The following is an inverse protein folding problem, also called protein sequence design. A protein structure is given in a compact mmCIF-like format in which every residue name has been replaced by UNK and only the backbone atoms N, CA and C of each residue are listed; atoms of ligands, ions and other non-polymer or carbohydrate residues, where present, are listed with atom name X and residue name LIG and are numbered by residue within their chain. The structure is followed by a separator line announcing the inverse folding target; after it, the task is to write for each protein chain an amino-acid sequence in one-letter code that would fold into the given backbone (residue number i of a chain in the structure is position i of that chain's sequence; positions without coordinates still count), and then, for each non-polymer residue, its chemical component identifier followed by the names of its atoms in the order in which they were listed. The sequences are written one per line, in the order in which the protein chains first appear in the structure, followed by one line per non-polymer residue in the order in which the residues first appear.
data_IF_542587432777
#
_entry.id   IF_542587432777
#
_cell.length_a   1.000
_cell.length_b   1.000
_cell.length_c   1.000
_cell.angle_alpha   90.00
_cell.angle_beta   90.00
_cell.angle_gamma   90.00
#
_symmetry.space_group_name_H-M   'P 1'
#
loop_
_entity.id
_entity.type
_entity.pdbx_description
1 polymer ?
#
# COMPACT_ATOMS: atom_id res chain seq x y z
N UNK A 1 0.21 37.40 -20.18
CA UNK A 1 -0.43 38.19 -18.78
C UNK A 1 -0.21 39.34 -19.31
N UNK A 2 -1.53 40.63 -19.09
CA UNK A 2 -1.65 41.63 -19.02
C UNK A 2 -1.84 42.45 -17.42
N UNK A 3 -1.04 43.49 -17.11
CA UNK A 3 -1.13 43.61 -16.06
C UNK A 3 -2.67 44.01 -15.18
N UNK A 4 -3.70 44.22 -16.38
CA UNK A 4 -5.36 44.46 -15.57
C UNK A 4 -5.42 43.00 -14.91
N UNK A 5 -5.14 42.10 -15.76
CA UNK A 5 -5.22 40.74 -15.76
C UNK A 5 -5.22 39.97 -14.43
N UNK A 6 -4.29 40.75 -13.60
CA UNK A 6 -3.23 39.84 -12.69
C UNK A 6 -4.07 39.48 -11.48
N UNK A 7 -4.89 40.49 -10.58
CA UNK A 7 -6.16 40.00 -10.18
C UNK A 7 -7.56 39.22 -10.24
N UNK A 8 -7.44 38.56 -11.24
CA UNK A 8 -8.06 37.52 -11.86
C UNK A 8 -7.19 36.11 -12.28
N UNK A 9 -6.30 36.64 -12.60
CA UNK A 9 -5.23 35.60 -13.04
C UNK A 9 -4.10 34.96 -11.57
N UNK A 10 -4.02 35.57 -11.13
CA UNK A 10 -3.08 35.06 -9.83
C UNK A 10 -3.76 34.16 -9.18
N UNK A 11 -5.05 34.63 -8.61
CA UNK A 11 -5.96 33.57 -7.87
C UNK A 11 -6.32 31.95 -8.55
N UNK A 12 -6.79 32.31 -9.71
CA UNK A 12 -6.63 31.09 -10.73
C UNK A 12 -5.26 30.11 -10.76
N UNK A 13 -4.25 30.77 -10.85
CA UNK A 13 -3.05 29.99 -10.83
C UNK A 13 -2.67 29.62 -9.70
N UNK A 14 -3.13 29.95 -8.65
CA UNK A 14 -3.09 29.28 -7.62
C UNK A 14 -3.80 28.33 -7.22
N UNK A 15 -5.15 28.12 -7.63
CA UNK A 15 -6.29 27.18 -7.13
C UNK A 15 -5.32 25.98 -8.50
N UNK A 16 -5.10 26.30 -9.27
CA UNK A 16 -4.52 25.23 -10.55
C UNK A 16 -3.12 24.99 -10.18
N UNK A 17 -2.50 25.19 -9.71
CA UNK A 17 -1.37 24.80 -8.67
C UNK A 17 -1.72 23.77 -7.51
N UNK A 18 -2.54 24.20 -6.76
CA UNK A 18 -3.20 23.09 -5.80
C UNK A 18 -3.74 21.97 -6.02
N UNK A 19 -4.71 22.06 -7.06
CA UNK A 19 -5.33 20.47 -7.79
C UNK A 19 -4.11 20.29 -8.73
N UNK A 20 -3.24 20.59 -9.09
CA UNK A 20 -2.21 19.76 -9.81
C UNK A 20 -1.35 19.40 -8.59
N UNK A 21 -1.18 19.76 -7.56
CA UNK A 21 -0.18 19.01 -6.61
C UNK A 21 -1.23 17.84 -6.13
N UNK A 22 -2.41 17.95 -5.90
CA UNK A 22 -3.14 17.30 -5.31
C UNK A 22 -3.55 15.75 -6.54
N UNK A 23 -4.02 16.17 -7.45
CA UNK A 23 -3.79 15.17 -9.01
C UNK A 23 -2.51 14.59 -8.38
N UNK A 24 -1.30 15.31 -8.42
CA UNK A 24 0.31 14.86 -8.74
C UNK A 24 0.02 13.68 -7.40
N UNK A 25 -0.12 13.88 -6.18
CA UNK A 25 0.39 13.60 -4.69
C UNK A 25 -1.10 12.12 -5.35
N UNK A 26 -2.23 12.36 -5.69
CA UNK A 26 -3.42 10.89 -5.94
C UNK A 26 -3.03 10.38 -6.83
N UNK A 27 -2.55 10.56 -7.92
CA UNK A 27 -1.37 9.38 -8.93
C UNK A 27 -0.54 8.91 -8.43
N UNK A 28 0.44 9.29 -7.37
CA UNK A 28 1.64 8.75 -6.96
C UNK A 28 0.94 7.74 -5.99
N UNK A 29 -0.13 8.10 -4.89
CA UNK A 29 -0.33 7.02 -3.92
C UNK A 29 -1.29 6.12 -4.63
N UNK A 30 -1.88 6.38 -6.17
CA UNK A 30 -2.68 5.64 -6.59
C UNK A 30 -1.88 3.87 -7.41
N UNK A 31 -0.99 4.90 -8.07
CA UNK A 31 0.36 3.85 -8.38
C UNK A 31 1.31 3.15 -7.95
N UNK A 32 0.99 3.32 -6.19
CA UNK A 32 1.44 2.66 -5.24
C UNK A 32 0.57 1.69 -4.17
N UNK A 33 -0.47 1.60 -4.63
CA UNK A 33 -1.29 0.96 -3.86
C UNK A 33 -2.22 -0.48 -4.75
N UNK A 34 -1.38 -1.63 -4.25
CA UNK A 34 -1.64 -3.10 -5.17
C UNK A 34 -2.81 -3.62 -4.77
N UNK A 35 -3.21 -4.45 -5.14
CA UNK A 35 -4.19 -5.80 -4.48
C UNK A 35 -3.76 -7.01 -4.59
N UNK A 36 -3.38 -7.76 -3.60
CA UNK A 36 -3.09 -9.44 -3.49
C UNK A 36 -3.88 -10.23 -2.83
N UNK A 37 -4.19 -10.93 -3.61
CA UNK A 37 -5.04 -12.39 -2.85
C UNK A 37 -3.99 -13.49 -2.26
N UNK A 38 -3.02 -13.64 -2.50
CA UNK A 38 -2.03 -14.69 -2.37
C UNK A 38 -0.58 -14.04 -1.42
N UNK A 39 -0.22 -14.86 -0.89
CA UNK A 39 1.31 -14.66 -0.28
C UNK A 39 2.00 -14.04 -1.37
N UNK A 40 2.78 -14.64 -2.15
CA UNK A 40 3.51 -14.52 -3.38
C UNK A 40 3.72 -13.08 -4.28
N UNK A 41 2.32 -12.78 -3.90
CA UNK A 41 1.48 -11.38 -4.88
C UNK A 41 1.87 -10.13 -3.44
N UNK A 42 1.89 -10.84 -2.30
CA UNK A 42 1.68 -9.64 -1.19
C UNK A 42 3.20 -8.84 -1.30
N UNK A 43 3.91 -10.23 -0.93
CA UNK A 43 5.33 -9.81 -0.61
C UNK A 43 6.37 -8.84 -1.90
N UNK A 44 5.96 -9.66 -3.20
CA UNK A 44 6.20 -9.23 -3.96
C UNK A 44 5.70 -7.49 -4.11
N UNK A 45 4.77 -7.03 -3.66
CA UNK A 45 3.95 -5.66 -3.88
C UNK A 45 5.17 -5.18 -2.93
N UNK A 46 5.22 -5.54 -1.56
CA UNK A 46 5.72 -4.97 -0.98
C UNK A 46 7.14 -4.45 -0.91
N UNK A 47 7.63 -5.00 -1.55
CA UNK A 47 9.05 -5.31 -2.05
C UNK A 47 9.37 -4.07 -2.96
N UNK A 48 8.35 -4.14 -3.66
CA UNK A 48 8.05 -3.01 -4.56
C UNK A 48 7.86 -1.46 -4.01
N UNK A 49 7.83 -1.51 -2.69
CA UNK A 49 7.41 -0.51 -1.71
C UNK A 49 5.91 0.40 -2.00
N UNK A 50 5.37 -0.79 -2.20
CA UNK A 50 3.61 -0.43 -2.09
C UNK A 50 2.90 -0.90 -0.84
N UNK A 51 1.76 -0.21 -0.76
CA UNK A 51 0.85 -0.58 -0.02
C UNK A 51 0.35 -1.34 -0.80
N UNK A 52 -0.53 -2.39 -0.02
CA UNK A 52 -1.42 -3.92 -0.51
C UNK A 52 -2.21 -3.92 -0.06
N UNK A 53 -3.71 -4.00 -0.37
CA UNK A 53 -5.06 -4.51 -0.07
C UNK A 53 -4.94 -5.71 -0.33
N UNK A 54 -5.16 -6.51 0.83
CA UNK A 54 -5.55 -8.07 1.14
C UNK A 54 -7.12 -8.40 1.64
N UNK A 55 -7.95 -9.64 1.41
CA UNK A 55 -8.66 -9.79 1.99
C UNK A 55 -7.84 -10.45 3.49
N UNK A 56 -8.49 -10.46 4.73
CA UNK A 56 -8.16 -10.14 5.48
C UNK A 56 -9.26 -11.18 6.45
N UNK A 57 -8.59 -11.95 7.55
CA UNK A 57 -9.58 -12.84 8.78
C UNK A 57 -9.72 -12.21 9.45
N UNK A 58 -9.26 -10.72 9.89
CA UNK A 58 -9.17 -9.85 11.20
C UNK A 58 -8.67 -10.61 12.26
N UNK A 59 -8.18 -11.56 12.33
CA UNK A 59 -7.68 -12.01 13.71
C UNK A 59 -6.03 -11.78 13.66
N UNK A 60 -6.05 -11.16 15.57
CA UNK A 60 -4.64 -10.38 15.83
C UNK A 60 -3.78 -11.61 15.72
N UNK A 61 -3.89 -12.93 16.24
CA UNK A 61 -3.08 -13.78 16.52
C UNK A 61 -2.50 -14.22 14.98
N UNK A 62 -2.87 -13.82 14.29
CA UNK A 62 -2.67 -14.45 12.64
C UNK A 62 -2.15 -12.94 12.00
N UNK A 63 -2.17 -12.18 12.20
CA UNK A 63 -1.12 -10.19 12.09
C UNK A 63 0.14 -10.60 12.66
N UNK A 64 0.19 -11.13 13.76
CA UNK A 64 1.93 -11.43 14.55
C UNK A 64 2.58 -12.34 13.33
N UNK A 65 1.72 -14.01 13.20
CA UNK A 65 2.33 -14.31 12.08
C UNK A 65 3.28 -14.18 10.68
N UNK A 66 2.10 -13.37 10.22
CA UNK A 66 2.50 -12.34 9.07
C UNK A 66 3.42 -11.65 9.32
N UNK A 67 4.15 -10.58 10.54
CA UNK A 67 4.95 -9.86 10.64
C UNK A 67 6.12 -10.84 10.61
N UNK A 68 6.05 -11.68 11.54
CA UNK A 68 7.32 -12.74 11.52
C UNK A 68 7.66 -13.33 10.46
N UNK A 69 6.58 -14.03 9.65
CA UNK A 69 6.73 -15.01 7.83
C UNK A 69 7.68 -13.46 7.23
N UNK A 70 6.87 -12.22 7.30
CA UNK A 70 7.71 -11.37 6.07
C UNK A 70 8.59 -10.72 6.55
N UNK A 71 8.96 -10.61 8.31
CA UNK A 71 10.73 -10.37 8.37
C UNK A 71 11.38 -11.29 8.48
N UNK A 72 11.26 -12.90 8.47
CA UNK A 72 11.65 -13.75 8.29
C UNK A 72 12.44 -13.62 6.45
N UNK A 73 11.57 -13.76 5.76
CA UNK A 73 11.46 -13.80 4.20
C UNK A 73 12.54 -12.50 3.83
N UNK A 74 12.28 -11.60 4.43
CA UNK A 74 13.17 -10.38 4.14
C UNK A 74 14.76 -10.83 4.15
N UNK A 75 14.35 -11.06 5.95
CA UNK A 75 16.15 -11.32 6.28
C UNK A 75 16.83 -12.08 5.58
N UNK A 76 16.55 -13.26 4.61
CA UNK A 76 16.46 -14.16 3.89
C UNK A 76 16.95 -13.64 3.01
N UNK A 77 16.02 -12.92 2.13
CA UNK A 77 16.81 -12.20 1.24
C UNK A 77 17.83 -11.16 0.93
N UNK A 78 17.68 -10.42 2.08
CA UNK A 78 19.05 -9.75 2.50
C UNK A 78 20.20 -11.15 2.50
N UNK A 79 20.59 -11.87 2.58
CA UNK A 79 21.59 -13.00 2.96
C UNK A 79 22.23 -13.38 1.95
N UNK A 80 20.88 -13.58 0.83
CA UNK A 80 21.29 -13.93 -0.47
C UNK A 80 21.21 -12.96 -1.61
N UNK A 81 21.01 -11.79 -1.20
CA UNK A 81 21.51 -10.85 -2.39
C UNK A 81 22.26 -9.93 -2.30
N UNK A 82 23.77 -10.06 -1.74
CA UNK A 82 24.77 -9.63 -1.65
C UNK A 82 24.51 -8.11 -1.22
N UNK A 83 26.01 -7.44 -1.15
CA UNK A 83 25.83 -5.83 -0.89
C UNK A 83 25.59 -4.71 -1.79
N UNK A 84 25.23 -5.47 -3.08
CA UNK A 84 24.60 -4.63 -4.04
C UNK A 84 22.97 -4.31 -4.36
N UNK A 85 22.54 -5.34 -3.83
CA UNK A 85 20.80 -4.76 -3.23
C UNK A 85 20.11 -4.28 -2.15
N UNK A 86 19.83 -2.96 -2.26
CA UNK A 86 18.89 -2.16 -1.12
C UNK A 86 17.71 -3.36 -0.94
N UNK A 87 17.36 -4.09 -0.10
CA UNK A 87 16.91 -5.36 0.57
C UNK A 87 15.92 -4.35 1.80
N UNK A 88 14.14 -4.02 1.41
CA UNK A 88 13.53 -4.05 2.73
C UNK A 88 13.71 -4.84 3.69
N UNK A 89 13.89 -4.10 5.03
CA UNK A 89 14.22 -5.06 6.36
C UNK A 89 13.02 -5.09 6.89
N UNK A 90 12.26 -3.77 6.77
CA UNK A 90 10.33 -3.63 7.60
C UNK A 90 9.49 -4.99 7.83
N UNK A 91 9.01 -5.14 8.83
CA UNK A 91 7.93 -6.53 9.20
C UNK A 91 6.78 -5.79 8.37
N UNK A 92 5.98 -6.37 7.36
CA UNK A 92 4.37 -5.69 6.96
C UNK A 92 3.31 -6.08 9.02
N UNK A 93 2.45 -5.06 8.43
CA UNK A 93 1.93 -4.61 9.28
C UNK A 93 0.58 -3.67 9.07
N UNK A 94 -0.18 -4.90 9.62
CA UNK A 94 -1.68 -3.98 9.30
C UNK A 94 -1.90 -1.59 9.51
N UNK A 95 -2.05 -1.20 8.09
CA UNK A 95 -2.36 0.03 8.43
C UNK A 95 -4.06 0.48 8.79
N UNK A 96 -4.70 0.06 8.06
CA UNK A 96 -6.08 0.30 8.66
C UNK A 96 -7.36 -0.79 7.59
N UNK A 97 -8.42 -0.58 8.00
CA UNK A 97 -9.57 -1.79 7.20
C UNK A 97 -10.33 -0.05 6.28
N UNK A 98 -9.99 -0.10 5.50
CA UNK A 98 -10.25 1.21 4.60
C UNK A 98 -12.15 0.99 4.53
N UNK A 99 -12.51 2.61 4.73
CA UNK A 99 -14.25 2.20 4.32
C UNK A 99 -14.62 1.96 3.57
N UNK A 100 -13.73 2.23 2.08
CA UNK A 100 -14.32 2.84 0.30
C UNK A 100 -12.85 2.25 -0.12
N UNK A 101 -12.45 0.29 -0.22
CA UNK A 101 -11.53 -0.33 -0.47
C UNK A 101 -11.56 0.10 -2.10
N UNK A 102 -10.18 0.11 -2.95
CA UNK A 102 -10.55 0.10 -4.41
C UNK A 102 -10.76 -0.81 -5.10
N UNK A 103 -10.72 -2.09 -4.41
CA UNK A 103 -11.70 -3.30 -4.62
C UNK A 103 -12.19 -3.51 -3.65
N UNK A 104 -13.25 -4.06 -3.28
CA UNK A 104 -14.61 -4.66 -1.93
C UNK A 104 -14.08 -5.81 -2.11
N UNK A 105 -14.68 -6.28 -0.69
CA UNK A 105 -14.51 -7.97 -0.47
C UNK A 105 -15.89 -8.57 -1.07
N UNK A 106 -15.68 -9.68 -1.68
CA UNK A 106 -16.39 -10.77 -2.77
C UNK A 106 -16.77 -11.64 -1.57
N UNK A 107 -17.98 -12.05 -1.88
CA UNK A 107 -18.41 -13.16 -1.12
C UNK A 107 -17.68 -14.60 -1.77
N UNK A 108 -17.22 -15.26 -0.72
CA UNK A 108 -16.37 -16.03 -1.28
C UNK A 108 -14.93 -15.79 -1.17
N UNK A 109 -14.12 -14.53 -1.20
CA UNK A 109 -12.96 -14.60 -0.65
C UNK A 109 -12.91 -14.93 0.50
N UNK A 110 -11.13 -15.50 0.48
CA UNK A 110 -10.70 -16.60 1.28
C UNK A 110 -9.30 -14.85 1.79
N UNK A 111 -8.94 -15.12 3.01
CA UNK A 111 -7.80 -14.47 3.29
C UNK A 111 -6.45 -14.69 2.74
N UNK A 112 -5.84 -14.15 2.58
CA UNK A 112 -4.61 -14.02 1.58
C UNK A 112 -3.43 -14.93 2.36
N UNK A 113 -3.23 -14.90 3.92
CA UNK A 113 -2.72 -15.64 4.39
C UNK A 113 -3.02 -17.24 5.18
N UNK A 114 -4.31 -17.46 5.29
CA UNK A 114 -4.59 -18.16 6.24
C UNK A 114 -5.45 -19.15 5.20
N UNK A 115 -5.83 -18.49 4.64
CA UNK A 115 -7.41 -19.46 3.75
C UNK A 115 -8.31 -19.70 4.35
N UNK A 116 -8.82 -19.29 5.69
CA UNK A 116 -9.92 -18.91 5.90
C UNK A 116 -11.18 -17.80 5.36
N UNK A 117 -12.34 -17.91 4.99
CA UNK A 117 -13.43 -17.01 5.01
C UNK A 117 -12.47 -15.29 5.10
N UNK A 118 -12.68 -14.85 4.84
CA UNK A 118 -12.27 -13.44 4.73
C UNK A 118 -13.31 -12.26 5.20
N UNK A 119 -13.27 -11.96 6.13
CA UNK A 119 -14.30 -10.82 7.22
C UNK A 119 -14.25 -9.58 6.55
N UNK A 120 -12.82 -8.76 5.68
CA UNK A 120 -12.59 -7.43 5.53
C UNK A 120 -11.61 -7.76 4.74
N UNK A 121 -11.51 -6.42 3.95
CA UNK A 121 -10.46 -5.95 3.53
C UNK A 121 -9.52 -4.98 4.06
N UNK A 122 -7.96 -5.52 4.20
CA UNK A 122 -7.26 -4.94 5.17
C UNK A 122 -5.76 -4.26 4.03
N UNK A 123 -5.13 -2.71 4.44
CA UNK A 123 -4.66 -2.15 3.76
C UNK A 123 -3.34 -2.91 4.56
N UNK A 124 -1.77 -2.98 4.57
CA UNK A 124 -1.19 -3.19 4.43
C UNK A 124 0.14 -2.69 4.16
N UNK A 125 1.59 -2.19 4.90
CA UNK A 125 2.54 -1.68 4.77
C UNK A 125 3.66 -2.17 5.53
N UNK A 126 5.06 -1.19 5.33
CA UNK A 126 6.24 -2.28 5.73
C UNK A 126 6.22 -1.37 6.68
N UNK A 127 6.55 -1.67 8.59
CA UNK A 127 7.09 -0.68 9.45
C UNK A 127 8.55 -1.12 9.80
N UNK A 128 9.26 -0.01 9.80
CA UNK A 128 10.31 0.09 10.25
C UNK A 128 10.79 0.06 11.39
#
# INVERSE_FOLDING_TARGET
MKWADLATEIPRLLDQIHEDMYNRALKTRDDHMKVAYNWNDFMSALNGRNIVLTPWCDEGAEEEKVKDRSKEESLKQMADAGEEEEVLTGSAKTLCIPFNPIVPLKEGDKCFFTGKPAKVMALWGRSY
#
